data_IF_108510508395
#
_entry.id   IF_108510508395
#
_cell.length_a   1.000
_cell.length_b   1.000
_cell.length_c   1.000
_cell.angle_alpha   90.00
_cell.angle_beta   90.00
_cell.angle_gamma   90.00
#
_symmetry.space_group_name_H-M   'P 1'
#
loop_
_entity.id
_entity.type
_entity.pdbx_description
1 polymer ?
#
# COMPACT_ATOMS: atom_id res chain seq x y z
N UNK A 1 -12.00 -2.50 29.60
CA UNK A 1 -10.66 -2.95 29.80
C UNK A 1 -9.97 -1.30 31.27
N UNK A 2 -9.35 -2.20 31.14
CA UNK A 2 -8.98 -1.73 32.79
C UNK A 2 -8.15 -0.31 32.67
N UNK A 3 -8.79 0.61 33.76
CA UNK A 3 -7.91 2.18 33.85
C UNK A 3 -6.77 1.88 32.97
N UNK A 4 -5.61 1.32 33.97
CA UNK A 4 -3.97 1.16 32.95
C UNK A 4 -3.71 1.26 31.47
N UNK A 5 -4.84 0.56 31.20
CA UNK A 5 -4.68 0.92 29.49
C UNK A 5 -5.04 2.14 28.92
N UNK A 6 -6.26 2.80 29.14
CA UNK A 6 -6.03 3.91 28.67
C UNK A 6 -5.61 5.19 28.85
N UNK A 7 -4.72 5.50 30.36
CA UNK A 7 -3.49 5.77 30.39
C UNK A 7 -2.70 6.04 29.55
N UNK A 8 -2.10 4.67 29.12
CA UNK A 8 -1.31 4.10 28.36
C UNK A 8 -1.69 4.66 26.80
N UNK A 9 -3.00 4.56 26.64
CA UNK A 9 -3.63 5.17 25.07
C UNK A 9 -3.30 6.35 25.03
N UNK A 10 -3.68 7.25 25.75
CA UNK A 10 -4.08 8.61 25.03
C UNK A 10 -2.93 9.12 26.49
N UNK A 11 -1.93 8.95 26.89
CA UNK A 11 -1.18 9.44 27.82
C UNK A 11 -0.12 10.37 26.73
N UNK A 12 -0.18 11.82 27.51
CA UNK A 12 0.29 12.82 25.74
C UNK A 12 2.16 12.52 25.87
N UNK A 13 2.78 11.50 25.80
CA UNK A 13 3.72 11.22 25.73
C UNK A 13 3.70 10.38 24.46
N UNK A 14 3.00 9.82 23.99
CA UNK A 14 2.99 8.78 23.00
C UNK A 14 3.10 9.97 21.74
N UNK A 15 3.36 9.16 20.51
CA UNK A 15 3.54 10.29 19.45
C UNK A 15 2.03 9.34 18.48
N UNK A 16 1.49 9.58 17.69
CA UNK A 16 0.28 9.21 17.22
C UNK A 16 -0.08 7.94 16.48
N UNK A 17 1.35 7.35 15.78
CA UNK A 17 1.55 5.85 15.51
C UNK A 17 1.82 5.31 16.54
N UNK A 18 2.51 5.42 17.70
CA UNK A 18 3.02 4.53 18.67
C UNK A 18 1.32 4.48 19.75
N UNK A 19 0.36 4.98 19.48
CA UNK A 19 -0.55 5.23 20.19
C UNK A 19 -1.41 4.38 19.25
N UNK A 20 -1.28 4.28 18.12
CA UNK A 20 -1.91 3.62 16.72
C UNK A 20 -2.20 2.06 16.96
N UNK A 21 -0.29 1.50 17.06
CA UNK A 21 -0.42 0.38 17.06
C UNK A 21 -0.11 -0.10 18.38
N UNK A 22 -0.10 0.36 19.61
CA UNK A 22 -0.49 -0.25 21.02
C UNK A 22 -1.79 -0.56 20.58
N UNK A 23 -3.11 0.63 20.11
CA UNK A 23 -3.97 0.35 20.07
C UNK A 23 -4.58 -1.46 19.41
N UNK A 24 -3.70 -1.30 18.52
CA UNK A 24 -4.31 -2.21 17.53
C UNK A 24 -3.57 -3.76 18.32
N UNK A 25 -2.69 -3.84 19.04
CA UNK A 25 -2.14 -5.08 19.50
C UNK A 25 -1.95 -4.95 20.75
N UNK A 26 -2.56 -3.98 21.68
CA UNK A 26 -2.97 -4.56 23.15
C UNK A 26 -1.52 -4.63 23.69
N UNK A 27 -0.62 -3.28 23.21
CA UNK A 27 1.38 -3.65 23.64
C UNK A 27 1.94 -2.74 23.03
N UNK A 28 2.74 -2.09 24.09
CA UNK A 28 3.62 -1.26 23.45
C UNK A 28 4.40 -1.73 22.29
N UNK A 29 4.53 -1.38 20.88
CA UNK A 29 5.43 -1.84 20.07
C UNK A 29 6.69 -0.83 20.07
N UNK A 30 8.24 -1.38 19.39
CA UNK A 30 8.81 -0.82 19.16
C UNK A 30 8.90 0.39 18.53
N UNK A 31 10.20 0.78 18.81
CA UNK A 31 10.57 2.09 17.96
C UNK A 31 10.91 1.98 16.39
N UNK A 32 11.39 1.18 16.04
CA UNK A 32 11.23 0.04 14.59
C UNK A 32 9.93 0.15 13.84
N UNK A 33 8.85 -0.76 14.87
CA UNK A 33 7.74 -0.98 13.69
C UNK A 33 6.89 0.47 13.99
N UNK A 34 7.26 1.51 14.85
CA UNK A 34 6.39 3.18 14.61
C UNK A 34 7.26 3.64 13.75
N UNK A 35 8.55 3.39 13.30
CA UNK A 35 9.09 3.95 12.06
C UNK A 35 8.46 3.42 11.20
N UNK A 36 8.59 2.14 11.08
CA UNK A 36 7.53 1.63 9.43
C UNK A 36 6.60 1.87 9.29
N UNK A 37 5.64 2.15 10.08
CA UNK A 37 4.07 2.74 9.55
C UNK A 37 4.24 4.09 9.22
N UNK A 38 5.20 4.68 10.26
CA UNK A 38 5.12 6.45 9.96
C UNK A 38 5.61 6.36 8.62
N UNK A 39 6.95 5.97 7.96
CA UNK A 39 7.27 5.58 6.45
C UNK A 39 5.75 5.14 5.26
N UNK A 40 5.42 4.16 5.72
CA UNK A 40 4.44 3.44 5.15
C UNK A 40 2.94 4.87 4.95
N UNK A 41 2.73 5.03 6.04
CA UNK A 41 2.12 6.56 6.05
C UNK A 41 2.64 6.99 5.07
N UNK A 42 3.49 7.89 5.24
CA UNK A 42 3.88 8.97 4.07
C UNK A 42 4.13 8.39 3.11
N UNK A 43 4.52 7.27 2.44
CA UNK A 43 4.84 7.14 0.98
C UNK A 43 3.42 7.40 0.33
N UNK A 44 2.15 6.91 0.86
CA UNK A 44 0.55 6.38 0.55
C UNK A 44 -0.35 7.50 0.79
N UNK A 45 0.15 8.88 1.59
CA UNK A 45 -0.67 9.46 1.63
C UNK A 45 -0.84 10.50 0.23
N UNK A 46 -0.66 10.28 -0.38
CA UNK A 46 -0.83 11.27 -1.93
C UNK A 46 -0.54 10.43 -3.07
N UNK A 47 -1.69 10.36 -3.98
CA UNK A 47 -0.99 10.00 -5.53
C UNK A 47 -2.08 10.56 -6.49
N UNK A 48 -1.73 11.34 -7.04
CA UNK A 48 -2.76 11.84 -7.90
C UNK A 48 -3.76 11.93 -8.39
N UNK A 49 -4.51 12.07 -9.25
CA UNK A 49 -6.01 11.59 -9.68
C UNK A 49 -5.98 10.39 -10.53
N UNK A 50 -5.35 9.79 -9.22
CA UNK A 50 -6.50 7.59 -9.58
C UNK A 50 -7.30 7.78 -9.46
N UNK A 51 -7.52 6.13 -9.58
CA UNK A 51 -9.07 5.89 -9.72
C UNK A 51 -10.07 6.45 -8.50
N UNK A 52 -8.96 5.87 -7.38
CA UNK A 52 -10.24 6.85 -6.19
C UNK A 52 -10.08 7.46 -5.52
N UNK A 53 -8.99 8.80 -5.99
CA UNK A 53 -9.28 9.94 -5.89
C UNK A 53 -9.93 11.07 -6.87
N UNK A 54 -10.14 10.43 -8.05
CA UNK A 54 -11.47 11.00 -9.34
C UNK A 54 -12.57 10.53 -8.73
N UNK A 55 -12.52 9.55 -7.91
CA UNK A 55 -14.10 9.25 -7.33
C UNK A 55 -14.49 9.68 -6.17
N UNK A 56 -13.51 10.39 -5.38
CA UNK A 56 -13.54 11.33 -4.12
C UNK A 56 -14.24 12.81 -5.47
N UNK A 57 -13.87 13.24 -5.73
CA UNK A 57 -13.58 14.60 -6.46
C UNK A 57 -15.42 14.34 -7.21
N UNK A 58 -15.46 13.26 -7.58
CA UNK A 58 -16.79 12.76 -8.61
C UNK A 58 -18.11 13.05 -7.80
N UNK A 59 -18.06 12.45 -6.64
CA UNK A 59 -18.58 12.67 -5.10
C UNK A 59 -18.89 13.97 -4.41
N UNK A 60 -17.30 14.59 -4.78
CA UNK A 60 -17.32 15.52 -3.80
C UNK A 60 -18.66 16.96 -4.81
N UNK A 61 -18.40 16.93 -6.08
CA UNK A 61 -18.50 17.62 -6.55
C UNK A 61 -20.16 17.77 -6.75
N UNK A 62 -20.90 16.96 -6.68
CA UNK A 62 -22.79 16.70 -6.20
C UNK A 62 -22.77 17.12 -5.03
N UNK A 63 -22.35 17.95 -4.31
CA UNK A 63 -22.11 18.33 -2.75
C UNK A 63 -22.22 17.69 -1.99
N UNK A 64 -21.67 16.43 -1.96
CA UNK A 64 -21.73 15.36 -0.89
C UNK A 64 -21.17 15.61 0.48
N UNK A 65 -21.13 15.89 1.77
CA UNK A 65 -20.11 15.85 2.69
C UNK A 65 -18.86 14.80 2.85
N UNK A 66 -17.86 14.73 3.26
CA UNK A 66 -16.48 14.45 2.80
C UNK A 66 -16.37 12.92 3.44
N UNK A 67 -17.36 13.05 4.79
CA UNK A 67 -17.41 11.01 4.84
C UNK A 67 -17.92 10.41 3.69
N UNK A 68 -19.23 10.77 3.35
CA UNK A 68 -19.59 10.16 1.82
C UNK A 68 -18.63 9.94 1.23
N UNK A 69 -17.73 11.40 0.47
CA UNK A 69 -16.57 11.31 -0.86
C UNK A 69 -15.64 10.64 -0.33
N UNK A 70 -15.07 9.95 0.95
CA UNK A 70 -14.11 9.53 1.62
C UNK A 70 -14.72 7.54 1.53
N UNK A 71 -15.94 7.63 2.06
CA UNK A 71 -16.21 6.45 1.80
C UNK A 71 -16.37 5.66 -0.20
N UNK A 72 -16.34 6.77 -0.80
CA UNK A 72 -16.28 6.09 -2.19
C UNK A 72 -15.10 5.72 -2.93
N UNK A 73 -14.27 6.55 -1.67
CA UNK A 73 -12.95 6.64 -2.35
C UNK A 73 -12.39 5.22 -1.75
N UNK A 74 -12.78 5.15 -0.51
CA UNK A 74 -12.64 3.11 0.14
C UNK A 74 -12.90 2.29 -1.19
N UNK A 75 -14.45 2.75 -1.47
CA UNK A 75 -15.13 1.33 -2.08
C UNK A 75 -14.00 1.27 -3.89
N UNK A 76 -13.79 2.60 -4.62
CA UNK A 76 -12.92 2.35 -5.59
C UNK A 76 -11.47 1.94 -5.49
N UNK A 77 -10.71 2.34 -3.76
CA UNK A 77 -9.65 1.84 -3.53
C UNK A 77 -9.53 0.09 -3.69
N UNK A 78 -10.50 0.10 -3.07
CA UNK A 78 -10.48 -1.93 -2.68
C UNK A 78 -9.95 -2.95 -3.70
N UNK A 79 -10.94 -2.12 -4.85
CA UNK A 79 -10.52 -2.71 -6.40
C UNK A 79 -9.49 -4.12 -6.15
N UNK A 80 -9.29 -5.21 -7.25
CA UNK A 80 -8.16 -5.68 -7.18
C UNK A 80 -7.69 -5.24 -8.20
N UNK A 81 -8.02 -3.72 -9.36
CA UNK A 81 -6.85 -3.35 -10.36
C UNK A 81 -6.66 -2.00 -9.78
N UNK A 82 -6.56 -1.55 -8.40
CA UNK A 82 -6.28 -0.77 -7.68
C UNK A 82 -5.46 -1.08 -6.21
N UNK A 83 -5.81 -0.57 -5.35
CA UNK A 83 -5.15 -0.89 -4.51
C UNK A 83 -5.91 -2.00 -3.46
N UNK A 84 -6.71 -2.96 -4.29
CA UNK A 84 -6.74 -4.80 -3.64
C UNK A 84 -5.36 -5.59 -3.76
N UNK A 85 -4.69 -4.89 -5.13
CA UNK A 85 -3.52 -5.28 -5.75
C UNK A 85 -2.78 -5.78 -4.68
N UNK A 86 -2.40 -4.90 -3.62
CA UNK A 86 -1.55 -4.96 -2.43
C UNK A 86 -1.96 -6.09 -1.45
N UNK A 87 -2.53 -6.56 -1.44
CA UNK A 87 -3.18 -7.71 -0.58
C UNK A 87 -2.71 -8.69 -1.41
N UNK A 88 -3.32 -9.22 -2.73
CA UNK A 88 -2.61 -9.91 -3.81
C UNK A 88 -0.99 -10.29 -3.32
N UNK A 89 0.02 -9.38 -3.22
CA UNK A 89 1.41 -9.18 -3.23
C UNK A 89 1.70 -9.94 -2.07
N UNK A 90 0.68 -9.39 -0.87
CA UNK A 90 1.12 -10.68 0.02
C UNK A 90 1.45 -11.73 0.51
N UNK A 91 -0.06 -11.86 0.06
CA UNK A 91 -0.57 -13.15 -0.18
C UNK A 91 0.71 -14.53 -1.15
N UNK A 92 1.03 -13.93 -2.21
CA UNK A 92 1.82 -14.03 -3.48
C UNK A 92 2.91 -14.54 -2.51
N UNK A 93 3.42 -13.04 -1.32
CA UNK A 93 4.63 -13.36 -0.81
C UNK A 93 4.62 -14.67 0.54
N UNK A 94 3.20 -14.56 0.71
CA UNK A 94 3.33 -16.05 1.62
C UNK A 94 3.11 -17.18 1.56
N UNK A 95 2.87 -17.57 0.00
CA UNK A 95 2.72 -18.60 -0.81
C UNK A 95 3.85 -18.95 -1.27
N UNK A 96 5.52 -18.31 -1.34
CA UNK A 96 6.13 -18.39 -1.66
C UNK A 96 7.18 -18.98 -0.57
N UNK A 97 6.81 -18.10 0.45
CA UNK A 97 7.52 -18.34 1.88
C UNK A 97 6.89 -20.03 2.54
N UNK A 98 5.39 -20.24 2.46
CA UNK A 98 5.47 -21.25 3.35
C UNK A 98 5.55 -22.22 2.22
N UNK A 99 5.32 -22.61 1.55
CA UNK A 99 6.13 -23.46 0.67
C UNK A 99 7.82 -23.72 -0.32
N UNK A 100 7.95 -23.06 0.36
CA UNK A 100 9.69 -22.79 -0.47
C UNK A 100 9.85 -22.99 -1.61
N UNK A 101 8.46 -21.95 -2.77
CA UNK A 101 8.83 -22.49 -4.20
C UNK A 101 10.48 -21.44 -3.97
N UNK A 102 10.44 -22.40 -5.37
CA UNK A 102 11.82 -21.08 -6.45
C UNK A 102 11.19 -20.20 -7.09
N UNK A 103 11.87 -19.19 -6.55
CA UNK A 103 11.02 -18.45 -7.25
C UNK A 103 11.11 -18.21 -8.90
N UNK A 104 12.42 -18.62 -9.72
CA UNK A 104 12.58 -18.55 -10.52
C UNK A 104 11.52 -19.32 -11.24
N UNK A 105 11.41 -20.59 -10.67
CA UNK A 105 10.37 -21.73 -11.58
C UNK A 105 9.19 -21.40 -11.29
N UNK A 106 8.40 -19.97 -10.01
CA UNK A 106 7.34 -19.60 -10.19
C UNK A 106 7.03 -17.98 -11.22
N UNK A 107 7.85 -17.77 -11.53
CA UNK A 107 7.88 -16.79 -12.34
C UNK A 107 7.63 -17.39 -13.63
N UNK A 108 8.63 -18.14 -14.22
CA UNK A 108 9.03 -18.62 -15.54
C UNK A 108 7.05 -19.62 -15.46
N UNK A 109 6.23 -20.32 -14.86
CA UNK A 109 5.05 -20.92 -14.87
C UNK A 109 3.99 -19.55 -15.13
N UNK A 110 4.10 -18.59 -14.26
CA UNK A 110 3.18 -17.36 -13.93
C UNK A 110 2.89 -17.18 -15.70
N UNK A 111 4.30 -16.58 -16.05
CA UNK A 111 4.23 -16.31 -17.56
C UNK A 111 4.07 -16.89 -18.68
N UNK A 112 4.33 -18.15 -18.59
CA UNK A 112 3.77 -19.43 -19.37
C UNK A 112 2.09 -19.35 -19.21
N UNK A 113 1.13 -19.16 -17.92
CA UNK A 113 -0.20 -18.99 -17.65
C UNK A 113 -0.37 -17.47 -18.26
N UNK A 114 -0.06 -17.13 -19.06
CA UNK A 114 -0.33 -15.35 -18.72
C UNK A 114 -0.77 -14.55 -17.68
N UNK A 115 -0.21 -15.15 -16.74
CA UNK A 115 -0.66 -14.49 -15.25
C UNK A 115 0.11 -13.17 -14.85
N UNK A 116 -0.66 -12.35 -13.86
CA UNK A 116 -0.28 -11.28 -13.94
C UNK A 116 1.34 -11.57 -12.40
N UNK A 117 2.30 -11.04 -12.67
CA UNK A 117 3.21 -11.06 -11.54
C UNK A 117 2.59 -9.85 -10.53
N UNK A 118 1.98 -10.05 -9.36
CA UNK A 118 1.56 -8.90 -8.81
C UNK A 118 2.75 -7.96 -8.00
N UNK A 119 2.69 -6.55 -7.35
CA UNK A 119 3.33 -6.24 -7.38
C UNK A 119 4.76 -5.37 -8.57
N UNK A 120 4.82 -5.79 -9.80
CA UNK A 120 5.02 -4.94 -10.92
C UNK A 120 3.88 -4.74 -11.99
N UNK A 121 4.79 -3.70 -11.91
CA UNK A 121 4.47 -2.59 -13.41
C UNK A 121 3.87 -1.51 -12.87
N UNK A 122 3.42 0.02 -13.54
CA UNK A 122 2.92 0.77 -12.84
C UNK A 122 1.81 1.32 -14.29
N UNK A 123 1.30 1.96 -14.06
CA UNK A 123 0.60 2.66 -14.90
C UNK A 123 0.95 3.85 -15.40
N UNK A 124 1.45 4.50 -14.75
CA UNK A 124 2.13 6.12 -14.38
C UNK A 124 3.39 5.78 -15.07
N UNK A 125 4.14 4.83 -13.79
CA UNK A 125 5.87 5.16 -14.14
C UNK A 125 6.30 3.88 -15.21
N UNK A 126 6.99 3.94 -15.86
CA UNK A 126 7.64 3.06 -17.05
C UNK A 126 8.60 2.92 -16.76
N UNK A 127 9.37 3.50 -15.39
CA UNK A 127 10.96 3.10 -15.28
C UNK A 127 10.70 3.14 -13.47
N UNK A 128 11.95 2.72 -12.39
CA UNK A 128 11.43 2.20 -11.44
C UNK A 128 11.08 2.97 -10.40
N UNK A 129 10.03 2.71 -9.86
CA UNK A 129 8.79 3.45 -8.88
C UNK A 129 9.79 4.10 -7.78
N UNK A 130 10.13 5.39 -7.78
CA UNK A 130 11.16 6.08 -6.76
C UNK A 130 10.54 5.31 -5.34
N UNK A 131 9.36 5.40 -4.71
CA UNK A 131 8.80 5.27 -4.09
C UNK A 131 9.15 3.68 -3.36
N UNK A 132 9.37 2.39 -4.07
CA UNK A 132 9.72 1.27 -4.31
C UNK A 132 10.98 1.33 -4.33
N UNK A 133 12.19 1.97 -4.66
CA UNK A 133 13.29 1.94 -4.33
C UNK A 133 13.66 2.51 -3.00
N UNK A 134 12.97 3.60 -2.26
CA UNK A 134 13.24 3.93 -1.13
C UNK A 134 12.91 2.82 -0.47
N UNK A 135 11.66 2.28 -0.45
CA UNK A 135 11.40 1.12 0.57
C UNK A 135 12.08 0.28 0.35
N UNK A 136 12.83 -0.79 -0.90
CA UNK A 136 13.93 -1.33 -0.42
C UNK A 136 15.20 -1.35 0.48
N UNK A 137 15.23 0.17 -0.34
CA UNK A 137 16.80 0.71 0.68
C UNK A 137 16.59 0.90 2.13
N UNK A 138 15.34 1.18 2.85
CA UNK A 138 15.14 0.86 4.28
C UNK A 138 14.95 -0.70 4.71
N UNK A 139 14.41 -1.19 4.23
CA UNK A 139 14.15 -2.66 4.45
C UNK A 139 15.70 -3.42 4.46
N UNK A 140 16.42 -3.51 3.39
CA UNK A 140 17.63 -3.32 3.14
C UNK A 140 18.26 -2.82 4.97
N UNK A 141 18.73 -1.76 4.87
CA UNK A 141 19.68 -0.95 5.69
C UNK A 141 19.03 -1.55 7.09
N UNK A 142 17.93 -1.69 7.69
CA UNK A 142 17.35 -2.74 8.46
C UNK A 142 17.35 -3.80 8.83
N UNK A 143 17.39 -4.81 7.59
CA UNK A 143 17.37 -6.07 7.84
C UNK A 143 18.09 -6.89 9.21
N UNK A 144 19.04 -6.36 9.24
CA UNK A 144 19.97 -6.93 10.82
C UNK A 144 18.74 -6.59 11.98
N UNK A 145 17.57 -5.89 11.86
CA UNK A 145 16.63 -5.25 13.14
C UNK A 145 15.18 -6.31 12.95
N UNK A 146 15.57 -7.22 11.75
CA UNK A 146 14.06 -8.11 11.11
C UNK A 146 14.17 -9.18 10.93
N UNK A 147 14.30 -9.91 12.78
CA UNK A 147 14.95 -11.03 13.08
C UNK A 147 13.12 -11.86 11.87
N UNK A 148 11.94 -11.60 12.08
CA UNK A 148 10.96 -12.06 11.72
C UNK A 148 10.69 -11.83 10.77
N UNK A 149 11.09 -10.97 9.68
CA UNK A 149 11.02 -10.45 8.75
C UNK A 149 11.94 -10.76 7.08
N UNK A 150 13.28 -11.18 7.84
CA UNK A 150 13.93 -11.27 6.83
C UNK A 150 14.06 -11.97 6.13
N UNK A 151 13.22 -13.24 5.81
CA UNK A 151 13.35 -14.40 4.87
C UNK A 151 11.96 -13.52 3.99
N UNK A 152 11.09 -13.08 3.81
CA UNK A 152 10.18 -12.34 3.37
C UNK A 152 11.00 -11.08 2.86
N UNK A 153 12.12 -10.32 3.25
CA UNK A 153 12.98 -9.16 2.76
C UNK A 153 13.78 -10.23 1.68
N UNK A 154 14.35 -11.50 1.60
CA UNK A 154 14.93 -11.73 0.60
C UNK A 154 13.92 -12.25 -0.60
N UNK A 155 12.86 -12.88 0.30
CA UNK A 155 12.16 -13.64 -1.24
C UNK A 155 11.84 -12.18 -2.08
N UNK A 156 11.64 -11.12 -1.50
CA UNK A 156 11.15 -9.58 -1.97
C UNK A 156 12.24 -9.51 -3.00
N UNK A 157 13.44 -9.33 -2.53
CA UNK A 157 14.75 -8.74 -3.26
C UNK A 157 14.97 -9.97 -4.73
N UNK A 158 14.80 -11.31 -4.76
CA UNK A 158 15.21 -12.24 -5.20
C UNK A 158 14.15 -12.33 -6.24
N UNK A 159 12.66 -11.85 -6.06
CA UNK A 159 11.89 -11.48 -7.37
C UNK A 159 12.34 -10.55 -7.89
N UNK A 160 12.62 -9.42 -7.28
CA UNK A 160 12.99 -8.05 -7.71
C UNK A 160 14.03 -8.53 -9.10
N UNK A 161 14.92 -9.18 -8.49
CA UNK A 161 16.20 -9.67 -9.39
C UNK A 161 15.93 -10.80 -10.14
N UNK A 162 15.50 -11.67 -10.17
CA UNK A 162 14.81 -12.16 -11.29
C UNK A 162 14.24 -11.75 -12.31
N UNK A 163 13.00 -10.71 -11.80
CA UNK A 163 12.18 -9.80 -12.77
C UNK A 163 13.38 -9.13 -13.57
N UNK A 164 14.38 -8.55 -13.38
CA UNK A 164 15.23 -7.60 -13.65
C UNK A 164 15.90 -8.53 -14.84
N UNK A 165 16.26 -9.53 -14.74
CA UNK A 165 17.29 -9.94 -15.83
C UNK A 165 16.50 -11.05 -16.63
N UNK A 166 14.73 -10.60 -16.71
CA UNK A 166 13.99 -11.34 -17.74
C UNK A 166 13.81 -10.17 -18.96
N UNK A 167 14.13 -10.19 -20.40
CA UNK A 167 13.48 -8.90 -21.50
C UNK A 167 11.95 -9.04 -21.32
N UNK A 168 11.48 -10.00 -20.89
CA UNK A 168 9.76 -10.20 -21.25
C UNK A 168 9.32 -8.94 -20.16
N UNK A 169 9.86 -8.79 -19.18
CA UNK A 169 9.39 -7.72 -17.94
C UNK A 169 10.06 -6.41 -18.53
N UNK A 170 11.43 -6.28 -18.63
CA UNK A 170 11.90 -5.12 -19.25
C UNK A 170 11.13 -4.53 -20.60
N UNK A 171 10.77 -5.05 -21.64
CA UNK A 171 10.30 -4.82 -22.62
C UNK A 171 8.94 -4.06 -22.86
N UNK A 172 8.45 -4.62 -21.46
CA UNK A 172 6.87 -4.46 -21.26
C UNK A 172 6.47 -2.97 -19.81
N UNK A 173 7.67 -2.48 -19.10
CA UNK A 173 8.11 -1.84 -18.64
C UNK A 173 7.63 -2.33 -16.72
N UNK A 174 7.38 -3.65 -16.82
CA UNK A 174 7.17 -3.93 -15.41
C UNK A 174 8.13 -4.23 -14.49
N UNK A 175 8.13 -2.60 -13.95
CA UNK A 175 9.75 -2.74 -12.81
C UNK A 175 8.56 -2.78 -11.24
N UNK A 176 9.53 -3.36 -10.38
CA UNK A 176 8.62 -3.57 -8.96
C UNK A 176 7.88 -2.04 -8.95
N UNK A 177 6.85 -2.27 -7.51
CA UNK A 177 6.35 -0.63 -7.34
C UNK A 177 6.43 -1.03 -5.96
N UNK A 178 5.73 0.09 -5.29
CA UNK A 178 5.91 -0.01 -3.43
C UNK A 178 4.86 -1.17 -3.58
N UNK A 179 3.69 -1.67 -3.98
CA UNK A 179 3.45 -2.81 -3.30
C UNK A 179 4.12 -3.68 -3.44
N UNK A 180 4.94 -4.39 -3.74
CA UNK A 180 6.22 -5.61 -3.60
C UNK A 180 6.33 -5.03 -1.96
N UNK A 181 7.04 -4.56 -1.44
CA UNK A 181 7.51 -3.94 -0.40
C UNK A 181 6.65 -3.41 0.75
N UNK A 182 5.30 -2.95 0.40
CA UNK A 182 4.03 -2.66 1.34
C UNK A 182 4.15 -3.59 2.47
N UNK A 183 4.08 -4.66 1.44
CA UNK A 183 3.35 -6.13 3.21
C UNK A 183 4.88 -6.06 4.03
N UNK A 184 5.73 -6.11 3.65
CA UNK A 184 7.16 -5.63 4.65
C UNK A 184 7.10 -5.07 5.81
N UNK A 185 6.82 -3.77 5.30
CA UNK A 185 6.67 -2.73 6.55
C UNK A 185 5.79 -2.74 7.14
N UNK A 186 4.68 -3.42 6.83
CA UNK A 186 3.05 -3.64 7.23
C UNK A 186 3.58 -4.95 8.15
N UNK A 187 4.23 -5.92 8.20
CA UNK A 187 4.21 -7.01 8.87
C UNK A 187 5.55 -7.18 10.09
N UNK A 188 6.63 -5.75 9.24
CA UNK A 188 7.67 -5.57 10.76
C UNK A 188 6.20 -4.74 12.06
N UNK A 189 5.44 -3.85 11.38
CA UNK A 189 4.93 -3.37 12.31
C UNK A 189 3.51 -4.30 12.99
N UNK A 190 3.61 -5.66 12.85
CA UNK A 190 2.75 -6.66 13.36
C UNK A 190 1.56 -7.21 12.77
N UNK A 191 1.42 -6.26 11.51
CA UNK A 191 0.26 -6.77 10.33
C UNK A 191 -0.07 -7.47 9.48
N UNK A 192 -1.14 -8.39 9.64
CA UNK A 192 -1.12 -9.50 8.83
C UNK A 192 -1.89 -9.07 7.21
N UNK A 193 -0.97 -9.85 6.07
CA UNK A 193 -0.94 -9.50 4.77
C UNK A 193 -2.19 -8.57 4.45
N UNK A 194 -3.70 -9.78 5.03
CA UNK A 194 -4.68 -9.31 4.51
C UNK A 194 -5.48 -7.79 4.82
N UNK A 195 -5.16 -6.94 5.46
CA UNK A 195 -5.00 -6.03 5.86
C UNK A 195 -4.14 -4.63 5.54
N UNK A 196 -2.93 -5.59 4.62
CA UNK A 196 -2.92 -4.43 3.43
C UNK A 196 -3.47 -3.33 2.72
N UNK A 197 -4.61 -3.56 2.09
CA UNK A 197 -5.21 -3.03 1.68
C UNK A 197 -6.35 -1.38 2.56
N UNK A 198 -6.63 -2.08 3.92
CA UNK A 198 -7.45 -1.34 4.51
C UNK A 198 -6.15 -0.29 5.44
N UNK A 199 -4.71 -0.49 5.34
CA UNK A 199 -3.74 0.43 6.21
C UNK A 199 -3.55 1.77 5.29
N UNK A 200 -3.43 0.82 3.63
CA UNK A 200 -3.61 1.90 2.55
C UNK A 200 -4.40 2.78 2.37
N UNK A 201 -5.71 2.51 2.84
CA UNK A 201 -6.77 3.41 2.57
C UNK A 201 -6.87 4.29 3.87
N UNK A 202 -6.13 3.99 5.02
CA UNK A 202 -5.99 4.38 6.31
C UNK A 202 -5.19 5.63 5.93
N UNK A 203 -3.90 5.59 5.07
CA UNK A 203 -3.00 6.55 4.77
C UNK A 203 -3.48 7.29 3.44
N UNK A 204 -4.63 6.77 2.46
CA UNK A 204 -4.71 7.57 1.34
C UNK A 204 -5.62 8.74 2.33
N UNK A 205 -6.25 8.30 3.16
CA UNK A 205 -7.46 9.18 3.45
C UNK A 205 -7.28 10.82 3.73
N UNK A 206 -5.78 10.99 3.79
CA UNK A 206 -5.27 12.07 3.82
C UNK A 206 -5.69 13.14 2.54
N UNK A 207 -4.91 12.46 1.73
CA UNK A 207 -5.06 13.14 0.21
C UNK A 207 -6.45 12.99 -0.85
N UNK A 208 -7.05 12.27 0.08
CA UNK A 208 -8.83 12.08 -0.20
C UNK A 208 -9.23 13.46 0.03
N UNK A 209 -8.68 13.77 1.64
CA UNK A 209 -9.88 14.73 1.99
C UNK A 209 -8.96 16.10 1.46
N UNK A 210 -7.94 16.28 1.25
CA UNK A 210 -6.94 17.23 0.65
C UNK A 210 -8.11 17.49 -0.80
N UNK A 211 -7.99 16.66 -1.69
CA UNK A 211 -9.00 16.95 -2.77
C UNK A 211 -9.98 16.93 -2.82
N UNK A 212 -10.71 16.51 -1.19
CA UNK A 212 -12.12 17.17 -1.37
C UNK A 212 -12.32 18.39 -1.58
N UNK A 213 -11.35 19.05 -0.26
CA UNK A 213 -11.23 20.77 0.47
C UNK A 213 -11.19 21.66 -1.23
N UNK A 214 -9.92 21.07 -1.59
CA UNK A 214 -9.58 21.50 -3.60
C UNK A 214 -10.85 21.86 -4.24
N UNK A 215 -11.99 20.73 -3.98
CA UNK A 215 -12.78 21.12 -4.87
C UNK A 215 -13.57 22.11 -4.55
N UNK A 216 -13.98 21.91 -3.37
CA UNK A 216 -15.04 22.51 -2.05
C UNK A 216 -14.48 24.04 -2.36
N UNK A 217 -13.49 24.14 -2.49
CA UNK A 217 -12.74 26.01 -1.87
C UNK A 217 -12.77 26.30 -3.39
N UNK A 218 -12.22 25.72 -4.19
CA UNK A 218 -12.35 26.09 -5.63
C UNK A 218 -13.50 26.42 -6.54
N UNK A 219 -14.88 26.00 -5.87
CA UNK A 219 -16.29 25.93 -6.51
C UNK A 219 -16.29 24.88 -7.80
N UNK A 220 -15.59 23.83 -7.40
CA UNK A 220 -15.60 22.57 -8.89
C UNK A 220 -17.12 22.56 -9.55
N UNK A 221 -17.19 22.68 -10.11
CA UNK A 221 -18.31 22.45 -10.99
C UNK A 221 -19.12 20.56 -10.90
N UNK A 222 -20.41 20.56 -11.18
CA UNK A 222 -20.63 19.14 -10.69
C UNK A 222 -20.50 18.33 -12.01
N UNK A 223 -19.57 17.31 -11.69
CA UNK A 223 -18.93 16.56 -12.50
C UNK A 223 -20.11 15.95 -13.56
N UNK A 224 -20.16 16.03 -14.53
CA UNK A 224 -21.43 15.52 -15.33
C UNK A 224 -21.10 14.94 -16.88
N UNK A 225 -20.39 13.97 -17.06
CA UNK A 225 -19.71 13.64 -18.48
C UNK A 225 -20.62 12.87 -19.10
N UNK A 226 -20.22 13.46 -20.58
CA UNK A 226 -21.37 12.61 -21.73
C UNK A 226 -21.06 11.22 -22.39
N UNK A 227 -22.00 10.52 -22.94
CA UNK A 227 -21.95 9.78 -23.10
C UNK A 227 -22.33 9.49 -24.99
N UNK A 228 -21.45 8.77 -25.86
CA UNK A 228 -21.74 8.28 -27.05
C UNK A 228 -22.60 7.31 -26.98
N UNK A 229 -24.03 6.77 -27.35
CA UNK A 229 -24.68 5.81 -27.39
C UNK A 229 -25.05 5.31 -29.05
N UNK A 230 -24.07 3.91 -28.82
CA UNK A 230 -24.00 2.99 -30.36
C UNK A 230 -25.30 2.21 -30.53
#
# INVERSE_FOLDING_TARGET
MSEPVFKTFFGTKHRFFASFLATCFGQQCDDVAEEMLNKFLILHAEHGLNCSTATVRAVASSGADPFNAVAAGICAFSGPLHGGASGAVGLMIDDIHDNSKNISTFIDELVERKQRLMGFGHRIYKQPDPRASYMSDILIKQKAKFDVISSYVNISQELASEVSKRPYFSQRGLYPNPDLFNGLLLRRAGFKSHMNTALLCFSRAAGWLAHYYDSIDSKAPILRPQELYL
#
